data_IF_703892535641
#
_entry.id   IF_703892535641
#
_cell.length_a   1.000
_cell.length_b   1.000
_cell.length_c   1.000
_cell.angle_alpha   90.00
_cell.angle_beta   90.00
_cell.angle_gamma   90.00
#
_symmetry.space_group_name_H-M   'P 1'
#
loop_
_entity.id
_entity.type
_entity.pdbx_description
1 polymer ?
#
# COMPACT_ATOMS: atom_id res chain seq x y z
N UNK A 1 1.62 28.36 -16.66
CA UNK A 1 0.87 27.37 -16.82
C UNK A 1 0.39 26.52 -15.41
N UNK A 2 -0.42 26.30 -14.91
CA UNK A 2 -0.23 25.54 -13.70
C UNK A 2 -0.27 23.99 -14.37
N UNK A 3 0.33 22.79 -13.67
CA UNK A 3 0.20 21.95 -14.29
C UNK A 3 -1.01 21.26 -13.90
N UNK A 4 -2.37 20.79 -14.27
CA UNK A 4 -3.65 20.19 -14.98
C UNK A 4 -2.91 19.66 -13.79
N UNK A 5 -3.52 19.79 -12.28
CA UNK A 5 -3.09 17.60 -11.62
C UNK A 5 -4.26 16.96 -11.80
N UNK A 6 -3.80 15.96 -12.57
CA UNK A 6 -5.34 15.33 -13.11
C UNK A 6 -5.78 14.71 -11.62
N UNK A 7 -6.99 15.23 -11.42
CA UNK A 7 -7.42 14.74 -9.73
C UNK A 7 -7.91 13.35 -10.64
N UNK A 8 -7.68 12.66 -9.55
CA UNK A 8 -7.92 11.29 -9.32
C UNK A 8 -9.71 11.42 -9.03
N UNK A 9 -10.58 10.01 -9.14
CA UNK A 9 -11.82 10.26 -9.37
C UNK A 9 -12.23 10.07 -7.75
N UNK A 10 -10.86 10.35 -6.78
CA UNK A 10 -11.59 10.26 -5.09
C UNK A 10 -11.01 11.74 -4.80
N UNK A 11 -10.59 12.80 -5.43
CA UNK A 11 -10.36 13.89 -4.89
C UNK A 11 -8.25 13.99 -5.62
N UNK A 12 -7.51 15.19 -4.95
CA UNK A 12 -6.02 15.62 -5.60
C UNK A 12 -5.68 14.47 -4.92
N UNK A 13 -5.72 13.83 -3.77
CA UNK A 13 -4.64 12.66 -2.70
C UNK A 13 -4.29 11.40 -3.85
N UNK A 14 -2.95 11.09 -3.75
CA UNK A 14 -2.00 10.21 -4.37
C UNK A 14 -2.42 9.05 -3.43
N UNK A 15 -2.28 7.79 -4.52
CA UNK A 15 -2.79 6.26 -3.37
C UNK A 15 -1.66 6.46 -2.15
N UNK A 16 0.04 6.92 -2.20
CA UNK A 16 0.84 7.17 -1.27
C UNK A 16 -0.02 7.60 0.16
N UNK A 17 -0.69 8.69 -0.34
CA UNK A 17 -1.25 9.68 0.47
C UNK A 17 -2.00 9.08 1.16
N UNK A 18 -3.46 8.48 0.67
CA UNK A 18 -4.07 7.41 0.97
C UNK A 18 -3.81 6.22 2.20
N UNK A 19 -2.84 5.66 2.01
CA UNK A 19 -2.29 4.73 2.46
C UNK A 19 -1.38 5.35 3.67
N UNK A 20 -0.89 6.22 3.36
CA UNK A 20 -0.20 7.24 4.79
C UNK A 20 -0.91 7.39 5.70
N UNK A 21 -2.40 8.30 5.48
CA UNK A 21 -3.24 8.56 6.17
C UNK A 21 -3.81 7.74 6.75
N UNK A 22 -4.13 6.39 6.15
CA UNK A 22 -4.81 5.04 6.75
C UNK A 22 -3.96 4.48 7.76
N UNK A 23 -2.49 4.87 7.61
CA UNK A 23 -2.27 4.10 8.76
C UNK A 23 -1.60 4.91 10.53
N UNK A 24 -1.89 6.22 9.80
CA UNK A 24 -1.58 7.20 10.80
C UNK A 24 -2.93 7.51 11.42
N UNK A 25 -4.13 6.88 11.24
CA UNK A 25 -5.20 6.74 11.74
C UNK A 25 -5.44 5.77 12.45
N UNK A 26 -4.35 4.76 12.49
CA UNK A 26 -4.58 3.56 13.19
C UNK A 26 -3.67 4.00 14.50
N UNK A 27 -4.47 3.38 15.89
CA UNK A 27 -3.78 3.88 17.41
C UNK A 27 -2.44 3.08 17.16
N UNK A 28 -2.03 1.98 16.68
CA UNK A 28 -0.50 1.58 16.67
C UNK A 28 0.07 1.83 15.68
N UNK A 29 -0.41 2.94 14.87
CA UNK A 29 0.39 2.73 13.72
C UNK A 29 0.75 2.36 12.52
N UNK A 30 0.34 1.31 12.73
CA UNK A 30 0.12 -0.29 12.04
C UNK A 30 -0.98 -0.97 10.90
N UNK A 31 -0.78 -1.23 10.06
CA UNK A 31 -1.95 -1.74 9.82
C UNK A 31 -1.44 -3.00 8.39
N UNK A 32 -2.37 -3.93 8.37
CA UNK A 32 -2.43 -5.15 7.76
C UNK A 32 -2.49 -4.81 6.16
N UNK A 33 -2.16 -5.55 4.99
CA UNK A 33 -3.27 -5.32 4.15
C UNK A 33 -4.85 -5.10 3.85
N UNK A 34 -5.02 -6.15 4.35
CA UNK A 34 -6.30 -6.04 4.39
C UNK A 34 -6.92 -4.93 4.80
N UNK A 35 -6.25 -4.22 6.20
CA UNK A 35 -7.20 -3.07 6.97
C UNK A 35 -6.76 -2.31 6.34
N UNK A 36 -5.94 -2.37 5.20
CA UNK A 36 -6.04 -1.11 4.41
C UNK A 36 -7.47 -0.89 3.36
N UNK A 37 -7.43 -2.16 2.67
CA UNK A 37 -8.72 -2.31 1.98
C UNK A 37 -9.80 -1.57 2.35
N UNK A 38 -9.88 -2.61 3.86
CA UNK A 38 -11.09 -1.74 4.60
C UNK A 38 -11.22 -0.17 5.00
N UNK A 39 -10.09 0.51 4.89
CA UNK A 39 -10.26 1.99 5.87
C UNK A 39 -10.66 2.46 3.92
N UNK A 40 -10.04 1.87 2.81
CA UNK A 40 -9.80 2.61 1.92
C UNK A 40 -11.61 2.64 1.61
N UNK A 41 -11.82 1.59 1.39
CA UNK A 41 -13.63 1.79 1.59
C UNK A 41 -14.43 2.17 2.44
N UNK A 42 -13.75 2.38 3.85
CA UNK A 42 -15.10 3.05 4.74
C UNK A 42 -15.02 4.74 4.59
N UNK A 43 -13.41 4.98 4.10
CA UNK A 43 -12.93 6.19 4.34
C UNK A 43 -13.11 7.45 2.72
N UNK A 44 -12.99 6.52 1.90
CA UNK A 44 -13.17 7.14 0.23
C UNK A 44 -14.34 6.61 -0.06
N UNK A 45 -15.26 8.21 -0.90
CA UNK A 45 -16.72 7.38 -1.11
C UNK A 45 -16.58 6.41 -2.69
N UNK A 46 -15.18 6.86 -3.05
CA UNK A 46 -15.07 5.97 -4.40
C UNK A 46 -15.09 4.96 -4.59
N UNK A 47 -14.29 4.31 -3.29
CA UNK A 47 -14.19 2.76 -3.01
C UNK A 47 -15.23 2.01 -2.26
N UNK A 48 -16.43 2.49 -2.06
CA UNK A 48 -17.40 1.85 -1.13
C UNK A 48 -17.81 0.80 -2.27
N UNK A 49 -18.67 1.35 -3.05
CA UNK A 49 -18.99 0.39 -4.38
C UNK A 49 -18.04 -0.56 -4.55
N UNK A 50 -16.95 -0.63 -4.72
CA UNK A 50 -15.84 -1.08 -5.04
C UNK A 50 -15.35 -2.34 -4.02
N UNK A 51 -15.93 -2.21 -3.05
CA UNK A 51 -15.59 -3.09 -1.46
C UNK A 51 -15.62 -4.73 -1.52
N UNK A 52 -16.67 -5.06 -2.57
CA UNK A 52 -16.52 -6.62 -2.46
C UNK A 52 -16.10 -7.44 -3.40
N UNK A 53 -15.39 -6.31 -4.82
CA UNK A 53 -14.01 -6.93 -5.62
C UNK A 53 -13.16 -7.57 -4.69
N UNK A 54 -12.90 -8.63 -5.94
CA UNK A 54 -11.72 -9.64 -5.01
C UNK A 54 -10.74 -8.99 -5.11
N UNK A 55 -9.78 -9.46 -4.64
CA UNK A 55 -8.28 -8.94 -3.89
C UNK A 55 -7.11 -9.05 -5.51
N UNK A 56 -7.80 -9.03 -6.66
CA UNK A 56 -7.32 -8.89 -7.70
C UNK A 56 -8.07 -7.76 -8.53
N UNK A 57 -8.96 -6.92 -7.66
CA UNK A 57 -8.96 -5.65 -8.31
C UNK A 57 -7.80 -4.71 -8.70
N UNK A 58 -8.31 -4.01 -9.53
CA UNK A 58 -6.78 -3.04 -9.79
C UNK A 58 -6.78 -2.24 -9.11
N UNK A 59 -7.56 -1.45 -8.70
CA UNK A 59 -7.04 -0.19 -7.12
C UNK A 59 -6.38 -0.95 -6.03
N UNK A 60 -7.08 -2.62 -5.28
CA UNK A 60 -6.21 -3.03 -4.75
C UNK A 60 -4.88 -3.46 -4.66
N UNK A 61 -4.82 -3.31 -6.39
CA UNK A 61 -3.24 -3.95 -7.08
C UNK A 61 -2.40 -2.32 -6.90
N UNK A 62 -2.97 -1.39 -7.27
CA UNK A 62 -2.42 -0.45 -6.77
C UNK A 62 -1.89 -0.10 -4.94
N UNK A 63 -2.61 -0.22 -4.72
CA UNK A 63 -2.34 -0.25 -3.09
C UNK A 63 -1.27 -0.93 -2.70
N UNK A 64 -0.59 -2.66 -3.31
CA UNK A 64 0.54 -3.47 -3.34
C UNK A 64 1.37 -3.27 -4.15
N UNK A 65 0.97 -1.96 -5.03
CA UNK A 65 2.27 -1.76 -5.66
C UNK A 65 2.87 -0.19 -5.23
N UNK A 66 1.82 0.34 -4.57
CA UNK A 66 2.83 1.88 -3.79
C UNK A 66 3.06 1.16 -2.57
N UNK A 67 2.89 0.29 -2.16
CA UNK A 67 3.60 -0.22 -0.42
C UNK A 67 4.85 -0.36 -0.71
N UNK A 68 5.26 -1.46 -1.61
CA UNK A 68 6.48 -1.71 -2.10
C UNK A 68 7.37 -0.49 -3.02
N UNK A 69 6.46 0.49 -3.49
CA UNK A 69 7.22 1.52 -4.51
C UNK A 69 8.06 2.32 -3.70
N UNK A 70 7.41 2.70 -2.21
CA UNK A 70 7.94 4.01 -1.87
C UNK A 70 8.35 3.12 -0.22
N UNK A 71 9.88 3.90 -0.55
CA UNK A 71 10.85 3.46 0.89
C UNK A 71 10.13 4.54 1.91
N UNK A 72 9.01 4.97 2.21
CA UNK A 72 8.11 5.35 3.15
C UNK A 72 7.44 4.39 4.05
N UNK A 73 7.14 3.14 3.53
CA UNK A 73 6.58 2.59 3.43
C UNK A 73 6.76 0.89 4.43
N UNK A 74 7.24 0.82 5.43
CA UNK A 74 7.98 -0.37 5.79
C UNK A 74 6.96 -1.83 5.90
N UNK A 75 7.67 -3.04 5.76
CA UNK A 75 6.64 -4.21 5.51
C UNK A 75 7.47 -4.91 7.29
N UNK A 76 6.46 -5.24 8.44
CA UNK A 76 7.11 -5.39 9.66
C UNK A 76 6.44 -6.88 9.63
N UNK A 77 7.19 -7.65 10.48
CA UNK A 77 6.44 -9.27 10.49
C UNK A 77 5.20 -9.32 11.33
N UNK A 78 4.14 -10.00 11.43
CA UNK A 78 2.84 -9.94 12.23
C UNK A 78 3.66 -11.25 13.21
N UNK A 79 3.36 -11.15 14.19
CA UNK A 79 3.70 -11.79 15.59
C UNK A 79 2.67 -13.30 15.61
N UNK A 80 1.90 -13.69 14.54
CA UNK A 80 1.82 -15.50 13.81
C UNK A 80 2.07 -15.71 12.53
N UNK A 81 2.67 -16.87 12.98
CA UNK A 81 2.72 -17.62 11.80
C UNK A 81 1.50 -17.70 10.60
N UNK A 82 1.44 -17.56 9.40
CA UNK A 82 0.70 -17.42 8.44
C UNK A 82 -0.37 -15.98 8.43
N UNK A 83 0.03 -15.38 9.06
CA UNK A 83 -0.69 -13.74 9.45
C UNK A 83 -0.20 -13.30 8.18
N UNK A 84 -1.04 -11.41 7.85
CA UNK A 84 -0.21 -10.86 7.05
C UNK A 84 0.71 -9.98 7.52
N UNK A 85 1.64 -9.53 7.21
CA UNK A 85 3.14 -8.46 7.81
C UNK A 85 1.86 -7.49 7.62
N UNK A 86 2.73 -6.77 8.82
CA UNK A 86 2.11 -5.21 9.14
C UNK A 86 3.05 -4.19 8.40
N UNK A 87 1.91 -3.19 8.11
CA UNK A 87 2.93 -2.21 6.99
C UNK A 87 2.74 -1.10 7.82
N UNK A 88 3.66 -0.06 7.93
CA UNK A 88 4.16 1.08 8.43
C UNK A 88 4.63 2.28 7.82
N UNK A 89 4.16 3.37 8.32
CA UNK A 89 5.22 4.76 7.60
C UNK A 89 6.33 5.20 8.56
N UNK A 90 7.67 4.97 7.78
CA UNK A 90 8.62 5.70 8.61
C UNK A 90 8.44 6.91 8.57
N UNK A 91 8.79 7.90 9.76
CA UNK A 91 8.87 8.92 9.84
C UNK A 91 9.75 9.36 10.11
N UNK A 92 11.12 8.42 9.90
CA UNK A 92 12.07 9.08 9.43
C UNK A 92 12.65 9.66 8.06
N UNK A 93 11.80 9.34 7.45
CA UNK A 93 11.73 9.45 5.59
C UNK A 93 13.46 9.24 5.68
N UNK A 94 14.03 8.69 6.08
CA UNK A 94 15.49 7.46 5.32
C UNK A 94 15.00 6.60 4.37
N UNK A 95 15.30 6.77 3.31
CA UNK A 95 15.31 6.14 2.46
C UNK A 95 15.87 4.95 2.30
N UNK A 96 15.16 3.88 3.39
CA UNK A 96 15.81 2.49 3.10
C UNK A 96 15.20 1.84 1.50
N UNK A 97 16.65 2.07 0.89
CA UNK A 97 16.85 1.36 -0.44
C UNK A 97 16.72 -0.08 -0.12
N UNK A 98 15.10 -0.84 0.22
CA UNK A 98 15.15 -2.14 -0.07
C UNK A 98 15.87 -2.59 -1.47
N UNK A 99 16.65 -3.42 -0.86
CA UNK A 99 17.56 -4.23 -2.14
C UNK A 99 15.98 -4.88 -3.00
N UNK A 100 15.58 -4.50 -4.14
CA UNK A 100 14.41 -5.08 -4.87
C UNK A 100 15.67 -6.32 -5.15
N UNK A 101 14.83 -7.49 -4.55
CA UNK A 101 15.56 -9.05 -4.58
C UNK A 101 14.63 -9.06 -6.42
N UNK A 102 16.00 -9.62 -7.20
CA UNK A 102 15.39 -9.90 -8.64
C UNK A 102 15.60 -10.92 -8.35
N UNK A 103 14.51 -12.00 -8.83
CA UNK A 103 14.14 -13.42 -8.67
C UNK A 103 15.49 -13.61 -9.58
N UNK A 104 16.51 -14.19 -9.48
CA UNK A 104 17.69 -15.03 -10.53
C UNK A 104 16.57 -16.58 -10.84
N UNK A 105 15.90 -16.39 -11.77
CA UNK A 105 15.70 -18.09 -12.43
C UNK A 105 17.41 -18.37 -12.79
N UNK A 106 17.51 -19.81 -12.46
CA UNK A 106 18.70 -20.39 -12.62
C UNK A 106 18.08 -21.58 -13.83
N UNK A 107 18.56 -21.36 -14.86
CA UNK A 107 18.27 -22.13 -16.14
C UNK A 107 19.25 -22.94 -15.80
N UNK A 108 18.72 -24.45 -15.42
CA UNK A 108 19.81 -25.70 -14.80
C UNK A 108 19.80 -26.49 -16.53
N UNK A 109 20.46 -26.37 -17.56
CA UNK A 109 20.47 -26.52 -18.73
C UNK A 109 21.78 -28.55 -18.41
N UNK A 110 21.70 -29.20 -18.63
CA UNK A 110 22.07 -30.24 -18.81
C UNK A 110 21.32 -31.37 -19.34
#
# INVERSE_FOLDING_TARGET
KKPSARKNAWGCLSYADLIAKAIESSPNQRLTLNQIYSWMVENVPYFKAKGQTNSSAGWKNSIRHNLSLHGRFVRVQNEGAGKSSWWMVNKNNRLQKTPRRRSATIDSKT
#
